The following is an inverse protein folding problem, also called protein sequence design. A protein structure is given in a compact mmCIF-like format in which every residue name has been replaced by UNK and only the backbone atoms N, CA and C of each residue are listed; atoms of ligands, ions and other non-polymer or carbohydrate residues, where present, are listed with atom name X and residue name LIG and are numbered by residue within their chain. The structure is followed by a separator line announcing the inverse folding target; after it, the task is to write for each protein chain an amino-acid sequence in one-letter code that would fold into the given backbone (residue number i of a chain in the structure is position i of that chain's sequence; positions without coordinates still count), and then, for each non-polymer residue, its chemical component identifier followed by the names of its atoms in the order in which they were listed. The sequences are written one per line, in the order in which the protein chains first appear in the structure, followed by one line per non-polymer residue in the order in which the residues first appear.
data_IF_208822328072
#
_entry.id   IF_208822328072
#
_cell.length_a   1.000
_cell.length_b   1.000
_cell.length_c   1.000
_cell.angle_alpha   90.00
_cell.angle_beta   90.00
_cell.angle_gamma   90.00
#
_symmetry.space_group_name_H-M   'P 1'
#
loop_
_entity.id
_entity.type
_entity.pdbx_description
1 polymer ?
#
# COMPACT_ATOMS: atom_id res chain seq x y z
N UNK A 1 -46.59 -26.36 40.35
CA UNK A 1 -45.82 -24.94 39.38
C UNK A 1 -44.75 -25.13 38.98
N UNK A 2 -43.90 -25.81 37.84
CA UNK A 2 -42.78 -25.58 37.52
C UNK A 2 -42.52 -24.56 36.30
N UNK A 3 -41.77 -23.28 36.89
CA UNK A 3 -41.30 -22.40 35.81
C UNK A 3 -40.47 -22.76 34.83
N UNK A 4 -40.69 -23.16 33.61
CA UNK A 4 -39.81 -23.73 32.21
C UNK A 4 -38.96 -22.17 32.14
N UNK A 5 -37.59 -22.21 31.96
CA UNK A 5 -36.90 -21.37 31.63
C UNK A 5 -36.76 -21.40 30.23
N UNK A 6 -37.14 -20.74 29.68
CA UNK A 6 -37.07 -20.14 28.38
C UNK A 6 -35.23 -19.82 27.62
N UNK A 7 -34.46 -20.86 27.86
CA UNK A 7 -33.32 -20.06 26.69
C UNK A 7 -33.34 -19.87 25.55
N UNK A 8 -33.00 -18.15 25.84
CA UNK A 8 -33.07 -17.13 23.82
C UNK A 8 -31.61 -18.26 23.43
N UNK A 9 -31.32 -18.87 22.82
CA UNK A 9 -30.43 -18.97 21.66
C UNK A 9 -30.76 -18.03 20.36
N UNK A 10 -29.83 -17.29 20.60
CA UNK A 10 -29.89 -16.07 19.41
C UNK A 10 -28.95 -16.87 18.45
N UNK A 11 -29.63 -18.01 17.77
CA UNK A 11 -29.44 -18.10 15.75
C UNK A 11 -28.79 -17.04 15.31
N UNK A 12 -26.99 -16.70 15.18
CA UNK A 12 -26.69 -15.76 14.47
C UNK A 12 -26.77 -16.50 13.34
N UNK A 13 -27.49 -16.04 12.27
CA UNK A 13 -27.47 -16.74 10.76
C UNK A 13 -25.56 -16.57 10.41
N UNK A 14 -25.07 -17.64 9.97
CA UNK A 14 -24.04 -17.77 9.35
C UNK A 14 -24.07 -17.23 7.97
N UNK A 15 -23.38 -15.75 8.02
CA UNK A 15 -23.57 -15.38 6.46
C UNK A 15 -22.92 -16.98 5.57
N UNK A 16 -23.04 -17.50 4.53
CA UNK A 16 -22.75 -18.17 3.73
C UNK A 16 -21.70 -16.88 2.69
N UNK A 17 -20.22 -17.56 3.22
CA UNK A 17 -19.12 -16.83 2.23
C UNK A 17 -18.92 -17.21 1.06
N UNK A 18 -19.16 -17.10 -0.40
CA UNK A 18 -18.29 -17.40 -1.46
C UNK A 18 -16.98 -16.90 -1.58
N UNK A 19 -16.49 -17.71 -2.94
CA UNK A 19 -14.49 -17.95 -2.58
C UNK A 19 -14.77 -17.14 -4.50
N UNK A 20 -13.95 -16.17 -4.46
CA UNK A 20 -13.60 -15.59 -5.89
C UNK A 20 -12.20 -15.79 -6.29
N UNK A 21 -11.83 -16.43 -7.28
CA UNK A 21 -10.84 -16.68 -7.96
C UNK A 21 -9.60 -15.70 -8.32
N UNK A 22 -10.47 -14.68 -8.94
CA UNK A 22 -10.14 -13.25 -9.31
C UNK A 22 -8.65 -12.28 -8.27
N UNK A 23 -9.50 -12.87 -7.21
CA UNK A 23 -8.31 -11.71 -6.14
C UNK A 23 -8.00 -12.75 -4.67
N UNK A 24 -8.57 -13.86 -4.88
CA UNK A 24 -8.48 -14.88 -3.79
C UNK A 24 -8.77 -14.40 -2.68
N UNK A 25 -10.23 -14.22 -2.69
CA UNK A 25 -11.06 -13.69 -1.42
C UNK A 25 -12.53 -14.28 -0.86
N UNK A 26 -13.03 -14.65 0.17
CA UNK A 26 -13.99 -14.86 0.52
C UNK A 26 -14.57 -13.64 0.60
N UNK A 27 -16.23 -13.76 0.44
CA UNK A 27 -16.94 -12.72 -0.71
C UNK A 27 -18.43 -13.26 0.57
N UNK A 28 -19.29 -12.26 1.40
CA UNK A 28 -20.54 -12.61 1.28
C UNK A 28 -21.33 -13.58 0.35
N UNK A 29 -21.94 -14.32 0.03
CA UNK A 29 -22.60 -14.86 -0.98
C UNK A 29 -23.49 -13.77 -1.78
N UNK A 30 -24.02 -13.25 -0.80
CA UNK A 30 -25.29 -12.26 -1.23
C UNK A 30 -24.50 -11.17 -2.00
N UNK A 31 -23.19 -10.85 -1.95
CA UNK A 31 -22.57 -9.86 -2.58
C UNK A 31 -21.39 -10.37 -4.00
N UNK A 32 -21.31 -12.13 -3.99
CA UNK A 32 -20.34 -12.47 -4.96
C UNK A 32 -20.32 -12.59 -6.06
N UNK A 33 -21.95 -12.70 -6.95
CA UNK A 33 -22.32 -12.11 -8.27
C UNK A 33 -21.33 -10.71 -8.27
N UNK A 34 -21.82 -9.65 -8.15
CA UNK A 34 -21.77 -7.87 -8.04
C UNK A 34 -19.96 -7.95 -7.67
N UNK A 35 -19.20 -8.84 -6.85
CA UNK A 35 -18.03 -8.40 -6.92
C UNK A 35 -17.38 -8.94 -8.29
N UNK A 36 -17.76 -10.49 -8.31
CA UNK A 36 -17.11 -10.88 -9.85
C UNK A 36 -17.17 -10.41 -10.79
N UNK A 37 -17.92 -9.50 -10.57
CA UNK A 37 -18.39 -8.58 -12.24
C UNK A 37 -17.26 -7.29 -11.88
N UNK A 38 -17.41 -6.99 -10.70
CA UNK A 38 -16.39 -5.77 -10.69
C UNK A 38 -15.03 -6.09 -10.65
N UNK A 39 -14.66 -7.19 -10.08
CA UNK A 39 -13.24 -7.66 -9.95
C UNK A 39 -12.65 -8.27 -11.22
N UNK A 40 -13.63 -8.86 -11.98
CA UNK A 40 -13.03 -9.03 -13.70
C UNK A 40 -12.39 -7.72 -14.40
N UNK A 41 -14.19 -7.05 -14.27
CA UNK A 41 -13.88 -5.53 -14.93
C UNK A 41 -12.19 -4.50 -14.29
N UNK A 42 -12.48 -4.17 -13.26
CA UNK A 42 -11.12 -3.93 -12.62
C UNK A 42 -9.83 -4.54 -12.99
N UNK A 43 -10.08 -5.63 -13.24
CA UNK A 43 -8.47 -6.55 -13.52
C UNK A 43 -7.91 -6.45 -14.79
N UNK A 44 -9.32 -6.06 -15.91
CA UNK A 44 -8.88 -5.84 -17.09
C UNK A 44 -8.60 -4.56 -17.48
N UNK A 45 -9.47 -3.64 -16.85
CA UNK A 45 -8.90 -2.16 -16.67
C UNK A 45 -7.67 -1.93 -16.17
N UNK A 46 -7.16 -2.58 -15.03
CA UNK A 46 -5.89 -2.33 -14.50
C UNK A 46 -4.97 -3.37 -15.95
N UNK A 47 -4.95 -4.10 -16.48
CA UNK A 47 -4.86 -4.67 -17.35
C UNK A 47 -4.25 -3.82 -18.70
N UNK A 48 -5.10 -3.65 -19.12
CA UNK A 48 -5.25 -2.51 -20.65
C UNK A 48 -4.67 -1.09 -20.24
N UNK A 49 -4.77 -0.55 -18.90
CA UNK A 49 -4.15 0.58 -18.38
C UNK A 49 -2.47 0.21 -18.62
N UNK A 50 -1.69 -0.88 -17.76
CA UNK A 50 -0.65 -1.59 -17.86
C UNK A 50 0.16 -1.35 -19.37
N UNK A 51 -0.86 -2.30 -20.50
CA UNK A 51 -0.59 -2.36 -21.63
C UNK A 51 -0.41 -0.89 -22.54
N UNK A 52 -1.25 -0.23 -22.44
CA UNK A 52 -0.95 1.55 -22.88
C UNK A 52 0.28 2.00 -22.62
N UNK A 53 0.26 1.99 -21.03
CA UNK A 53 1.69 2.42 -20.21
C UNK A 53 2.91 2.01 -21.47
N UNK A 54 2.56 0.65 -21.37
CA UNK A 54 4.15 0.02 -22.08
C UNK A 54 3.92 0.30 -23.26
N UNK A 55 2.59 0.24 -24.24
CA UNK A 55 3.05 0.89 -25.29
C UNK A 55 3.71 2.05 -25.85
N UNK A 56 2.95 2.85 -24.84
CA UNK A 56 3.95 4.67 -25.08
C UNK A 56 5.02 4.63 -24.60
N UNK A 57 5.94 3.88 -23.77
CA UNK A 57 6.64 3.45 -23.44
C UNK A 57 8.01 2.87 -24.75
N UNK A 58 7.06 2.43 -25.09
CA UNK A 58 7.97 2.03 -26.63
C UNK A 58 7.90 2.92 -27.59
N UNK A 59 6.78 3.54 -27.86
CA UNK A 59 6.89 4.96 -28.86
C UNK A 59 8.03 5.72 -28.29
N UNK A 60 8.01 6.67 -26.98
CA UNK A 60 8.67 7.15 -26.42
C UNK A 60 10.36 7.02 -27.15
N UNK A 61 10.37 5.68 -26.32
CA UNK A 61 12.20 4.82 -26.54
C UNK A 61 12.63 4.71 -28.32
N UNK A 62 11.12 4.45 -29.41
CA UNK A 62 11.67 4.33 -30.76
C UNK A 62 12.11 6.02 -31.41
N UNK A 63 11.41 7.03 -30.85
CA UNK A 63 11.11 8.46 -30.99
C UNK A 63 12.88 8.64 -30.35
N UNK A 64 13.48 8.35 -29.49
CA UNK A 64 14.85 8.34 -28.64
C UNK A 64 15.83 7.95 -29.34
N UNK A 65 15.35 6.37 -30.14
CA UNK A 65 16.36 5.99 -30.47
C UNK A 65 16.75 6.90 -32.09
N UNK A 66 16.05 6.79 -33.01
CA UNK A 66 15.20 7.85 -34.04
C UNK A 66 16.60 9.11 -33.59
N UNK A 67 16.15 9.78 -32.82
CA UNK A 67 16.68 10.34 -32.15
C UNK A 67 18.62 10.47 -32.46
N UNK A 68 18.80 9.80 -31.35
CA UNK A 68 20.23 9.61 -31.30
C UNK A 68 21.30 9.00 -32.70
N UNK A 69 20.19 8.26 -33.49
CA UNK A 69 20.93 8.18 -34.98
C UNK A 69 21.09 9.35 -35.45
N UNK A 70 20.45 10.31 -35.57
CA UNK A 70 20.54 11.28 -36.14
C UNK A 70 21.45 12.53 -35.09
N UNK A 71 21.71 12.45 -33.91
CA UNK A 71 23.02 13.33 -33.38
C UNK A 71 24.30 13.53 -33.70
N UNK A 72 24.78 14.59 -33.87
CA UNK A 72 26.39 14.44 -33.44
C UNK A 72 26.95 13.95 -31.75
N UNK A 73 28.00 13.05 -31.89
CA UNK A 73 28.45 13.11 -30.83
C UNK A 73 28.94 13.52 -29.82
N UNK A 74 28.83 13.29 -28.70
CA UNK A 74 29.27 14.16 -27.71
C UNK A 74 28.35 15.64 -27.32
N UNK A 75 27.25 15.24 -27.97
CA UNK A 75 26.23 16.57 -27.92
C UNK A 75 25.30 16.50 -26.37
N UNK A 76 24.70 17.31 -25.81
CA UNK A 76 24.35 17.25 -24.72
C UNK A 76 22.66 17.07 -25.24
N UNK A 77 22.31 16.88 -26.56
CA UNK A 77 20.86 16.34 -26.60
C UNK A 77 21.15 15.13 -26.77
N UNK A 78 22.26 14.39 -26.78
CA UNK A 78 22.08 12.79 -27.57
C UNK A 78 22.65 12.40 -25.64
N UNK A 79 23.12 12.95 -24.89
CA UNK A 79 23.22 12.47 -23.58
C UNK A 79 21.71 12.33 -22.83
N UNK A 80 20.67 13.61 -23.11
CA UNK A 80 19.29 13.43 -22.48
C UNK A 80 18.60 12.38 -23.74
N UNK A 81 18.54 11.46 -25.28
CA UNK A 81 18.13 11.23 -25.83
C UNK A 81 18.67 9.60 -24.80
N UNK A 82 19.71 9.29 -24.92
CA UNK A 82 20.23 7.85 -24.24
C UNK A 82 19.40 7.96 -22.68
N UNK A 83 19.51 8.91 -21.91
CA UNK A 83 18.70 8.93 -20.66
C UNK A 83 17.53 8.30 -20.43
N UNK A 84 16.63 8.81 -21.62
CA UNK A 84 15.37 9.05 -21.80
C UNK A 84 14.93 7.58 -22.20
N UNK A 85 15.86 6.63 -23.10
CA UNK A 85 15.60 5.30 -23.44
C UNK A 85 16.08 4.91 -22.33
N UNK A 86 16.88 5.08 -21.23
CA UNK A 86 17.76 4.37 -20.39
C UNK A 86 15.98 3.87 -19.12
N UNK A 87 15.46 5.00 -18.86
CA UNK A 87 14.51 5.25 -18.45
C UNK A 87 13.36 4.67 -18.90
N UNK A 88 13.49 4.99 -20.00
CA UNK A 88 12.24 3.95 -20.82
C UNK A 88 11.96 2.24 -20.08
N UNK A 89 13.40 1.63 -20.43
CA UNK A 89 13.83 0.52 -20.33
C UNK A 89 13.77 0.15 -18.89
N UNK A 90 13.99 1.29 -18.03
CA UNK A 90 14.11 0.95 -16.21
C UNK A 90 12.32 0.92 -15.84
N UNK A 91 11.66 1.76 -16.28
CA UNK A 91 10.16 2.10 -15.90
C UNK A 91 9.64 0.92 -16.54
N UNK A 92 10.03 0.04 -18.01
CA UNK A 92 9.18 -1.12 -18.60
C UNK A 92 9.52 -2.28 -17.72
N UNK A 93 10.52 -2.27 -17.18
CA UNK A 93 11.27 -3.78 -16.12
C UNK A 93 10.46 -3.73 -14.82
N UNK A 94 10.46 -2.43 -14.37
CA UNK A 94 9.18 -2.73 -13.02
C UNK A 94 7.69 -3.56 -13.35
N UNK A 95 8.00 -4.53 -13.25
CA UNK A 95 6.43 -5.51 -13.58
C UNK A 95 6.17 -5.96 -12.29
N UNK A 96 6.79 -5.81 -11.16
CA UNK A 96 6.08 -5.96 -9.78
C UNK A 96 5.63 -4.70 -8.75
N UNK A 97 4.49 -5.46 -8.24
CA UNK A 97 3.69 -4.42 -7.38
C UNK A 97 3.88 -4.53 -5.23
N UNK A 98 5.29 -4.73 -5.28
CA UNK A 98 6.05 -4.30 -4.49
C UNK A 98 6.01 -3.05 -3.42
N UNK A 99 6.78 -3.26 -2.15
CA UNK A 99 6.84 -1.67 -1.82
C UNK A 99 8.07 -0.81 -2.59
N UNK A 100 9.57 -2.15 -2.90
CA UNK A 100 10.63 -1.95 -3.30
C UNK A 100 10.25 -1.26 -4.74
N UNK A 101 9.25 -1.93 -5.59
CA UNK A 101 8.95 -0.79 -6.79
C UNK A 101 8.27 0.07 -6.79
N UNK A 102 7.52 0.16 -5.58
CA UNK A 102 6.79 1.86 -5.47
C UNK A 102 7.95 2.88 -4.85
N UNK A 103 8.48 2.24 -4.48
CA UNK A 103 9.95 3.10 -3.89
C UNK A 103 11.14 3.45 -5.43
N UNK A 104 11.77 2.66 -6.30
CA UNK A 104 11.67 2.70 -7.75
C UNK A 104 11.50 3.70 -8.70
N UNK A 105 9.82 3.37 -8.65
CA UNK A 105 9.09 4.55 -9.82
C UNK A 105 9.16 5.85 -8.99
N UNK A 106 8.71 6.19 -7.91
CA UNK A 106 9.63 7.33 -6.88
C UNK A 106 10.70 7.94 -7.09
N UNK A 107 11.44 7.25 -6.84
CA UNK A 107 13.23 7.40 -7.32
C UNK A 107 13.46 8.07 -8.49
N UNK A 108 12.71 7.29 -9.14
CA UNK A 108 12.46 7.69 -10.68
C UNK A 108 11.97 9.09 -11.37
N UNK A 109 10.69 9.13 -11.07
CA UNK A 109 9.89 10.38 -10.73
C UNK A 109 10.62 11.55 -10.32
N UNK A 110 11.20 11.51 -9.19
CA UNK A 110 12.28 12.28 -8.91
C UNK A 110 13.14 12.97 -9.47
N UNK A 111 14.01 11.60 -10.06
CA UNK A 111 15.08 12.03 -11.39
C UNK A 111 14.50 12.40 -12.34
N UNK A 112 13.59 12.12 -13.35
CA UNK A 112 12.73 12.84 -14.30
C UNK A 112 12.38 14.70 -14.18
N UNK A 113 11.70 14.65 -12.51
CA UNK A 113 11.49 16.03 -12.44
C UNK A 113 12.36 17.07 -12.91
N UNK A 114 13.84 16.56 -12.37
CA UNK A 114 14.97 17.20 -11.96
C UNK A 114 15.41 17.29 -13.33
N UNK A 115 15.28 16.25 -14.19
CA UNK A 115 15.77 16.60 -15.92
C UNK A 115 14.54 17.69 -16.50
N UNK A 116 13.57 17.37 -15.96
CA UNK A 116 12.27 17.99 -16.81
C UNK A 116 12.69 20.06 -16.87
N UNK A 117 13.54 20.19 -15.54
CA UNK A 117 13.80 21.48 -14.68
C UNK A 117 14.86 22.16 -15.49
N UNK A 118 15.78 21.28 -16.44
CA UNK A 118 16.73 21.88 -16.70
C UNK A 118 16.40 22.73 -17.62
N UNK A 119 17.33 23.68 -17.82
CA UNK A 119 17.36 25.01 -18.50
C UNK A 119 17.21 25.23 -20.17
N UNK A 120 18.25 24.40 -20.34
CA UNK A 120 18.67 24.13 -21.77
C UNK A 120 18.42 23.15 -22.50
N UNK A 121 17.16 22.52 -22.08
CA UNK A 121 16.49 21.19 -23.03
C UNK A 121 15.60 22.15 -24.48
N UNK A 122 16.20 20.76 -25.62
CA UNK A 122 15.29 21.58 -26.56
C UNK A 122 13.68 20.99 -26.38
N UNK A 123 13.05 21.35 -26.88
CA UNK A 123 11.41 21.54 -27.23
C UNK A 123 11.11 19.76 -27.15
N UNK A 124 11.53 19.27 -27.90
CA UNK A 124 11.70 17.41 -28.14
C UNK A 124 11.62 17.15 -26.57
N UNK A 125 12.95 16.91 -26.11
CA UNK A 125 13.54 16.32 -25.03
C UNK A 125 12.95 16.92 -24.03
N UNK A 126 12.45 17.89 -23.60
CA UNK A 126 11.36 18.24 -22.64
C UNK A 126 10.46 17.71 -22.47
N UNK A 127 9.39 17.45 -24.33
CA UNK A 127 8.32 16.58 -24.48
C UNK A 127 8.34 15.24 -23.86
N UNK A 128 9.59 14.49 -24.41
CA UNK A 128 9.35 13.25 -24.01
C UNK A 128 10.06 12.97 -22.67
N UNK A 129 10.85 14.06 -21.95
CA UNK A 129 10.50 13.76 -20.30
C UNK A 129 9.57 14.11 -19.75
N UNK A 130 8.17 15.35 -19.98
CA UNK A 130 7.19 15.48 -19.25
C UNK A 130 6.44 13.99 -19.72
N UNK A 131 6.32 13.54 -20.76
CA UNK A 131 5.04 12.29 -20.87
C UNK A 131 5.87 11.46 -20.37
N UNK A 132 7.19 11.05 -19.71
CA UNK A 132 8.05 10.08 -19.21
C UNK A 132 7.37 10.49 -17.23
N UNK A 133 7.08 11.79 -17.05
CA UNK A 133 6.84 12.08 -15.80
C UNK A 133 5.23 11.65 -15.74
N UNK A 134 4.24 11.79 -17.06
CA UNK A 134 2.92 11.73 -16.73
C UNK A 134 3.00 10.03 -16.28
N UNK A 135 3.51 9.56 -17.29
CA UNK A 135 3.46 7.38 -17.38
C UNK A 135 3.98 7.06 -16.49
N UNK A 136 4.93 7.69 -15.47
CA UNK A 136 5.26 7.20 -13.82
C UNK A 136 3.99 7.63 -12.70
N UNK A 137 3.24 8.64 -13.33
CA UNK A 137 2.29 9.53 -12.57
C UNK A 137 1.05 7.76 -12.50
N UNK A 138 0.79 7.63 -14.01
CA UNK A 138 -0.11 6.67 -13.97
C UNK A 138 -0.20 5.36 -13.73
N UNK A 139 1.35 4.96 -14.37
CA UNK A 139 2.27 3.71 -13.31
C UNK A 139 1.76 3.37 -11.66
N UNK A 140 2.33 4.60 -10.99
CA UNK A 140 2.03 4.69 -9.58
C UNK A 140 0.75 4.82 -9.04
N UNK A 141 -0.27 5.13 -9.60
CA UNK A 141 -1.58 4.84 -9.22
C UNK A 141 -2.28 4.25 -10.07
N UNK A 142 -1.74 3.14 -10.98
CA UNK A 142 -2.13 1.62 -11.02
C UNK A 142 -1.52 0.54 -10.05
N UNK A 143 -0.12 1.03 -9.61
CA UNK A 143 -0.03 0.37 -8.23
C UNK A 143 -0.49 0.38 -6.75
N UNK A 144 -1.22 1.87 -6.92
CA UNK A 144 -2.20 1.91 -5.79
C UNK A 144 -3.63 1.34 -5.71
N UNK A 145 -3.85 1.45 -6.81
CA UNK A 145 -5.48 0.74 -7.25
C UNK A 145 -4.87 -0.79 -6.85
N UNK A 146 -4.28 -1.28 -7.50
CA UNK A 146 -4.12 -2.82 -7.52
C UNK A 146 -3.48 -3.37 -6.15
N UNK A 147 -3.17 -2.58 -5.17
CA UNK A 147 -2.80 -2.73 -3.81
C UNK A 147 -4.33 -2.93 -3.07
N UNK A 148 -4.99 -1.67 -3.29
CA UNK A 148 -6.35 -1.55 -2.93
C UNK A 148 -6.96 -2.59 -3.04
N UNK A 149 -7.44 -3.45 -4.53
CA UNK A 149 -7.94 -4.38 -4.79
C UNK A 149 -7.37 -5.48 -3.90
N UNK A 150 -6.01 -5.74 -3.48
CA UNK A 150 -5.68 -7.05 -2.56
C UNK A 150 -6.29 -6.81 -1.19
N UNK A 151 -5.70 -5.21 -0.81
CA UNK A 151 -6.19 -5.65 0.65
C UNK A 151 -7.62 -5.35 0.89
N UNK A 152 -8.71 -4.67 0.34
CA UNK A 152 -10.01 -5.11 0.44
C UNK A 152 -10.38 -6.28 0.60
N UNK A 153 -9.71 -7.16 -0.30
CA UNK A 153 -10.22 -8.65 -0.56
C UNK A 153 -9.29 -9.38 0.87
N UNK A 154 -7.91 -9.26 1.30
CA UNK A 154 -7.37 -9.36 2.42
C UNK A 154 -8.21 -9.41 3.30
N UNK A 155 -9.16 -7.99 3.65
CA UNK A 155 -9.75 -7.71 4.84
C UNK A 155 -10.96 -8.51 5.14
N UNK A 156 -11.32 -9.01 3.92
CA UNK A 156 -12.60 -9.54 4.30
C UNK A 156 -12.57 -10.83 4.62
N UNK A 157 -11.21 -11.50 4.14
CA UNK A 157 -10.56 -12.77 4.42
C UNK A 157 -10.35 -13.06 6.06
N UNK A 158 -10.04 -12.28 6.71
CA UNK A 158 -9.40 -12.52 8.04
C UNK A 158 -11.28 -12.29 8.69
N UNK A 159 -11.72 -11.59 8.55
CA UNK A 159 -13.11 -11.96 9.24
C UNK A 159 -13.62 -13.66 9.00
N UNK A 160 -13.48 -13.62 7.35
CA UNK A 160 -14.02 -15.18 7.24
C UNK A 160 -13.29 -16.88 7.70
N UNK A 161 -12.05 -16.31 7.67
CA UNK A 161 -11.46 -17.71 8.32
C UNK A 161 -11.27 -17.74 9.82
N UNK A 162 -11.77 -16.54 10.52
CA UNK A 162 -11.95 -16.93 12.33
C UNK A 162 -13.37 -17.25 12.24
N UNK A 163 -14.22 -17.93 11.06
CA UNK A 163 -15.29 -18.45 11.07
C UNK A 163 -15.27 -20.03 10.75
N UNK A 164 -14.61 -20.21 10.04
CA UNK A 164 -14.09 -21.52 9.31
C UNK A 164 -13.27 -22.53 9.73
N UNK A 165 -12.20 -22.01 10.69
CA UNK A 165 -10.92 -22.99 10.90
C UNK A 165 -10.81 -23.69 12.16
N UNK A 166 -11.96 -24.60 12.12
CA UNK A 166 -11.86 -25.95 12.87
C UNK A 166 -11.63 -26.93 11.81
N UNK A 167 -10.63 -27.51 11.16
CA UNK A 167 -10.62 -28.86 10.76
C UNK A 167 -9.42 -29.24 9.82
N UNK A 168 -8.61 -30.02 10.10
CA UNK A 168 -6.96 -30.20 9.33
C UNK A 168 -6.30 -30.44 8.35
N UNK A 169 -5.43 -30.37 8.41
CA UNK A 169 -4.23 -30.74 8.14
C UNK A 169 -3.37 -30.13 5.97
N UNK A 170 -2.11 -30.39 6.61
CA UNK A 170 -1.03 -30.85 5.71
C UNK A 170 -1.59 -30.48 4.35
N UNK A 171 0.01 -29.57 4.14
CA UNK A 171 0.03 -29.20 2.92
C UNK A 171 0.67 -27.76 2.45
N UNK A 172 1.75 -27.35 3.33
CA UNK A 172 2.54 -25.78 2.75
C UNK A 172 4.20 -25.33 3.00
N UNK A 173 4.51 -26.27 2.63
CA UNK A 173 6.43 -26.37 3.01
C UNK A 173 7.26 -24.85 1.97
N UNK A 174 6.29 -24.74 1.01
CA UNK A 174 6.78 -23.75 -0.17
C UNK A 174 5.99 -22.49 0.25
N UNK A 175 5.34 -22.28 1.12
CA UNK A 175 4.50 -20.86 1.66
C UNK A 175 4.42 -20.49 2.86
N UNK A 176 5.77 -21.10 3.73
CA UNK A 176 6.39 -20.13 4.91
C UNK A 176 7.00 -19.50 4.44
N UNK A 177 7.75 -18.97 3.33
CA UNK A 177 8.70 -17.74 3.75
C UNK A 177 8.06 -16.17 3.13
N UNK A 178 6.79 -16.42 2.46
CA UNK A 178 6.00 -15.44 2.13
C UNK A 178 5.06 -15.07 3.22
N UNK A 179 4.35 -16.27 4.06
CA UNK A 179 3.52 -16.10 4.83
C UNK A 179 4.09 -15.21 6.65
N UNK A 180 5.92 -15.60 6.11
CA UNK A 180 6.54 -15.27 7.88
C UNK A 180 6.57 -13.51 7.46
N UNK A 181 6.82 -13.00 5.95
CA UNK A 181 7.27 -11.91 5.57
C UNK A 181 5.87 -10.78 5.60
N UNK A 182 4.36 -11.57 5.45
CA UNK A 182 3.56 -11.11 5.55
C UNK A 182 2.80 -10.85 7.12
N UNK A 183 3.00 -11.99 8.07
CA UNK A 183 2.98 -12.17 9.31
C UNK A 183 4.00 -10.94 10.00
N UNK A 184 4.47 -10.50 9.31
CA UNK A 184 5.60 -9.57 10.42
C UNK A 184 5.11 -8.34 9.96
N UNK A 185 5.06 -8.22 8.72
CA UNK A 185 4.79 -6.30 7.95
C UNK A 185 3.11 -6.47 8.83
N UNK A 186 2.55 -7.84 8.89
CA UNK A 186 1.27 -7.13 9.79
C UNK A 186 1.05 -7.03 11.09
N UNK A 187 1.86 -7.81 11.69
CA UNK A 187 2.79 -7.97 13.16
C UNK A 187 3.03 -5.99 13.40
N UNK A 188 3.49 -5.97 12.29
CA UNK A 188 3.99 -4.03 12.72
C UNK A 188 2.77 -3.11 12.17
N UNK A 189 1.77 -3.84 11.74
CA UNK A 189 0.94 -2.16 11.02
C UNK A 189 -0.01 -2.47 11.83
N UNK A 190 -0.30 -3.76 12.40
CA UNK A 190 -1.67 -4.42 14.14
C UNK A 190 -0.77 -3.58 14.84
N UNK A 191 0.54 -3.62 15.15
CA UNK A 191 1.33 -2.67 16.31
C UNK A 191 1.07 -1.43 15.96
N UNK A 192 1.40 -0.81 14.79
CA UNK A 192 1.40 0.80 14.49
C UNK A 192 -0.57 1.15 15.03
N UNK A 193 -1.68 0.31 14.32
CA UNK A 193 -2.81 0.31 14.54
C UNK A 193 -3.17 0.62 15.94
N UNK A 194 -2.91 -0.57 16.74
CA UNK A 194 -3.45 -0.64 18.21
C UNK A 194 -2.70 0.65 19.20
N UNK A 195 -1.15 0.68 18.55
CA UNK A 195 -0.36 2.06 19.29
C UNK A 195 -1.19 3.24 19.20
N UNK A 196 -1.58 3.88 17.74
CA UNK A 196 -2.00 5.13 17.51
C UNK A 196 -3.77 5.12 17.70
N UNK A 197 -4.52 4.19 18.09
CA UNK A 197 -5.64 3.77 18.75
C UNK A 197 -5.69 4.48 19.92
N UNK A 198 -4.76 3.58 20.86
CA UNK A 198 -4.42 4.03 22.23
C UNK A 198 -3.74 5.33 22.49
N UNK A 199 -3.20 6.20 21.96
CA UNK A 199 -2.99 7.31 21.68
C UNK A 199 -3.66 8.15 22.17
N UNK A 200 -4.63 8.23 20.96
CA UNK A 200 -5.94 9.02 20.42
C UNK A 200 -7.17 8.94 21.00
N UNK A 201 -7.14 7.46 21.90
CA UNK A 201 -8.22 7.42 22.81
C UNK A 201 -7.68 8.46 24.18
N UNK A 202 -6.54 8.02 24.72
CA UNK A 202 -6.04 8.74 25.59
C UNK A 202 -6.33 10.56 25.46
N UNK A 203 -6.15 10.66 24.50
CA UNK A 203 -6.00 12.17 24.19
C UNK A 203 -7.25 12.71 23.78
N UNK A 204 -8.29 12.11 23.25
CA UNK A 204 -9.42 12.58 23.50
C UNK A 204 -10.57 12.49 24.98
N UNK A 205 -9.87 11.60 26.31
CA UNK A 205 -9.72 11.63 27.37
C UNK A 205 -9.27 13.05 28.60
N UNK A 206 -8.64 13.76 27.75
CA UNK A 206 -7.77 14.91 28.34
C UNK A 206 -8.28 16.24 27.88
N UNK A 207 -8.25 17.04 28.96
CA UNK A 207 -8.59 18.95 28.63
C UNK A 207 -7.86 19.46 26.90
N UNK A 208 -8.68 20.15 26.76
CA UNK A 208 -7.83 20.34 25.52
C UNK A 208 -6.64 21.48 25.80
N UNK A 209 -6.68 21.98 27.45
CA UNK A 209 -5.19 23.14 27.57
C UNK A 209 -4.21 21.71 28.52
N UNK A 210 -4.26 20.50 27.96
CA UNK A 210 -3.54 19.40 28.52
C UNK A 210 -2.58 19.52 27.72
N UNK A 211 -1.10 19.45 28.33
CA UNK A 211 0.41 19.88 27.30
C UNK A 211 0.62 18.32 26.98
N UNK A 212 -0.44 17.45 26.97
CA UNK A 212 0.17 15.70 26.21
C UNK A 212 -0.63 15.98 25.07
N UNK A 213 -1.58 17.27 24.90
CA UNK A 213 -2.28 17.22 23.57
C UNK A 213 -1.37 17.80 22.35
N UNK A 214 -0.54 18.78 22.80
CA UNK A 214 0.70 18.99 21.85
C UNK A 214 1.44 17.91 22.03
N UNK A 215 1.82 16.85 21.89
CA UNK A 215 2.58 15.48 21.70
C UNK A 215 1.95 14.77 20.54
N UNK A 216 3.07 15.38 19.96
CA UNK A 216 2.76 13.81 17.85
C UNK A 216 2.96 12.91 18.44
N UNK A 217 1.41 12.30 18.28
CA UNK A 217 1.46 10.67 18.20
C UNK A 217 2.25 9.97 17.20
N UNK A 218 3.25 10.83 16.30
CA UNK A 218 4.00 9.93 15.22
C UNK A 218 5.60 9.97 16.67
N UNK A 219 5.47 11.17 17.09
CA UNK A 219 7.02 11.12 17.72
C UNK A 219 7.02 10.46 19.01
N UNK A 220 5.90 9.76 19.45
CA UNK A 220 6.26 8.58 20.17
C UNK A 220 6.19 7.46 19.57
N UNK A 221 5.75 7.15 18.65
CA UNK A 221 5.41 5.63 17.88
C UNK A 221 6.89 5.85 17.61
N UNK A 222 7.35 6.87 17.17
CA UNK A 222 9.46 6.50 16.18
C UNK A 222 10.09 6.37 17.82
N UNK A 223 10.25 6.95 19.13
CA UNK A 223 10.39 6.26 20.12
C UNK A 223 10.48 4.98 20.32
N UNK A 224 8.97 4.63 20.22
CA UNK A 224 8.86 3.04 20.88
C UNK A 224 9.46 2.23 19.84
N UNK A 225 9.50 2.19 18.28
CA UNK A 225 10.00 1.78 17.56
C UNK A 225 11.76 1.30 17.90
N UNK A 226 11.96 2.57 17.64
CA UNK A 226 13.68 2.59 18.29
C UNK A 226 13.84 1.96 19.55
N UNK A 227 13.20 2.08 20.57
CA UNK A 227 13.49 1.44 22.04
C UNK A 227 12.89 -0.45 21.93
N UNK A 228 12.49 -0.67 20.72
CA UNK A 228 12.10 -2.23 20.32
C UNK A 228 10.68 -2.45 21.67
N UNK A 229 10.20 -1.89 21.69
CA UNK A 229 9.14 -1.91 22.83
C UNK A 229 7.89 -3.08 22.08
N UNK A 230 8.02 -3.92 22.93
CA UNK A 230 6.49 -5.14 22.74
C UNK A 230 5.28 -4.27 23.10
N UNK A 231 4.25 -4.99 22.83
CA UNK A 231 2.69 -4.11 22.87
C UNK A 231 2.32 -3.94 24.26
N UNK A 232 2.52 -4.27 25.23
CA UNK A 232 2.38 -3.70 26.41
C UNK A 232 3.21 -3.00 26.97
N UNK A 233 4.48 -2.68 26.65
CA UNK A 233 5.62 -1.82 27.48
C UNK A 233 5.34 -0.59 26.48
N UNK A 234 4.90 -0.97 25.24
CA UNK A 234 4.13 0.73 24.14
C UNK A 234 2.99 0.71 25.59
N UNK A 235 2.16 0.01 25.76
CA UNK A 235 1.00 0.65 26.37
C UNK A 235 0.86 1.75 27.78
N UNK A 236 2.11 0.76 28.89
CA UNK A 236 2.78 1.79 29.29
C UNK A 236 2.99 2.77 29.28
N UNK A 237 4.10 2.88 28.53
CA UNK A 237 4.67 4.35 28.17
C UNK A 237 3.43 5.17 27.46
N UNK A 238 2.56 5.00 26.75
CA UNK A 238 1.15 5.72 26.54
C UNK A 238 0.79 6.27 27.81
N UNK A 239 0.53 5.28 28.64
CA UNK A 239 -0.36 5.66 29.67
C UNK A 239 0.83 6.65 30.85
N UNK A 240 2.28 6.66 30.87
CA UNK A 240 3.22 7.89 31.11
C UNK A 240 3.18 8.53 30.96
N UNK A 241 3.32 8.98 29.34
CA UNK A 241 3.00 9.85 28.36
C UNK A 241 1.62 10.95 28.67
N UNK A 242 0.58 10.05 28.81
CA UNK A 242 -0.43 10.73 28.77
C UNK A 242 -0.89 10.85 30.48
N UNK A 243 -0.27 10.10 31.52
CA UNK A 243 -0.73 10.46 32.43
C UNK A 243 0.74 11.05 33.31
N UNK A 244 0.03 12.43 34.04
CA UNK A 244 0.93 13.54 34.19
C UNK A 244 0.60 14.77 34.37
N UNK A 245 -0.26 15.55 34.71
CA UNK A 245 -0.41 16.67 35.85
C UNK A 245 -1.09 16.45 36.99
N UNK A 246 -1.41 15.27 37.27
CA UNK A 246 -2.07 15.42 39.25
C UNK A 246 -1.53 15.10 39.82
N UNK A 247 -0.21 15.09 40.18
CA UNK A 247 0.64 14.34 41.20
C UNK A 247 2.08 15.33 41.28
N UNK A 248 2.02 16.71 41.09
CA UNK A 248 3.19 17.55 41.72
C UNK A 248 2.32 19.10 41.74
N UNK A 249 0.85 19.40 43.09
CA UNK A 249 1.17 20.14 43.20
C UNK A 249 1.47 20.26 44.69
N UNK A 250 2.81 20.41 45.57
CA UNK A 250 2.67 20.49 46.77
C UNK A 250 3.49 22.41 46.16
#
# INVERSE_FOLDING_TARGET
MNKTLKFNRRQQSSEQMGFCIQCNSFIAITQIDSHCLNCMENKRNIQCCSDNISFQLKQINKIAENGIAKCEQGSEKLKFLIRIKELCNQIESIKCYNILSIKKLKDLKSEVEVLVSYPQLSVTILMLFTRLESLLKEKLELQNKRKLIIYDSARQNVTARIQTEQVDNEDTIYNQKSLSFENELKQQLEFKRNFYSKCLEMKVKLPKSHPAQQILVLDLYKYVIRQKYNLEQAQKFIQKCFRGYDQNQV
#
